data_IF_370038723167
#
_entry.id   IF_370038723167
#
_cell.length_a   1.000
_cell.length_b   1.000
_cell.length_c   1.000
_cell.angle_alpha   90.00
_cell.angle_beta   90.00
_cell.angle_gamma   90.00
#
_symmetry.space_group_name_H-M   'P 1'
#
loop_
_entity.id
_entity.type
_entity.pdbx_description
1 polymer ?
#
# COMPACT_ATOMS: atom_id res chain seq x y z
N UNK A 1 -17.28 -8.53 0.83
CA UNK A 1 -15.99 -8.14 1.26
C UNK A 1 -14.99 -6.78 0.70
N UNK A 2 -15.28 -5.71 0.84
CA UNK A 2 -14.73 -4.69 0.11
C UNK A 2 -13.21 -4.92 -0.31
N UNK A 3 -13.37 -4.30 -1.52
CA UNK A 3 -11.93 -4.11 -1.50
C UNK A 3 -11.74 -2.83 -2.02
N UNK A 4 -10.73 -1.99 -1.47
CA UNK A 4 -10.34 -0.55 -1.40
C UNK A 4 -8.89 -0.58 -1.17
N UNK A 5 -8.70 0.73 -1.90
CA UNK A 5 -7.17 1.44 -2.21
C UNK A 5 -6.73 1.73 -0.94
N UNK A 6 -5.17 1.25 -0.81
CA UNK A 6 -4.55 1.33 0.56
C UNK A 6 -4.54 2.54 1.68
N UNK A 7 -4.63 3.39 0.72
CA UNK A 7 -4.78 5.03 0.99
C UNK A 7 -6.37 5.14 1.70
N UNK A 8 -7.42 4.65 0.92
CA UNK A 8 -8.84 4.61 1.78
C UNK A 8 -8.64 3.73 3.16
N UNK A 9 -8.30 2.76 2.46
CA UNK A 9 -8.30 1.66 4.27
C UNK A 9 -7.78 2.64 5.33
N UNK A 10 -5.97 2.69 4.69
CA UNK A 10 -5.42 3.67 6.27
C UNK A 10 -5.99 4.70 6.73
N UNK A 11 -6.89 5.85 5.94
CA UNK A 11 -7.86 6.59 6.50
C UNK A 11 -8.85 6.44 7.18
N UNK A 12 -9.79 5.25 6.39
CA UNK A 12 -10.61 4.18 7.29
C UNK A 12 -10.27 4.33 8.99
N UNK A 13 -9.54 3.29 9.03
CA UNK A 13 -9.06 2.17 9.96
C UNK A 13 -7.61 2.50 10.70
N UNK A 14 -6.91 3.61 10.05
CA UNK A 14 -5.99 3.94 11.24
C UNK A 14 -5.93 5.51 10.99
N UNK A 15 -4.69 5.84 11.72
CA UNK A 15 -4.79 7.52 11.74
C UNK A 15 -4.07 8.00 11.02
N UNK A 16 -3.04 7.80 10.25
CA UNK A 16 -2.29 8.16 9.11
C UNK A 16 -1.18 7.16 8.41
N UNK A 17 -0.46 7.50 7.21
CA UNK A 17 0.37 6.50 6.88
C UNK A 17 1.49 5.84 8.10
N UNK A 18 1.75 6.79 8.93
CA UNK A 18 3.05 6.43 10.07
C UNK A 18 2.59 6.08 11.01
N UNK A 19 1.00 6.12 11.68
CA UNK A 19 0.28 4.79 12.81
C UNK A 19 0.36 3.29 12.10
N UNK A 20 -0.10 3.67 10.61
CA UNK A 20 0.01 2.09 9.68
C UNK A 20 1.57 1.72 9.95
N UNK A 21 2.88 2.48 9.50
CA UNK A 21 4.16 1.82 9.08
C UNK A 21 4.18 1.29 10.46
N UNK A 22 4.10 2.26 11.74
CA UNK A 22 4.62 1.71 13.24
C UNK A 22 4.06 0.80 13.01
N UNK A 23 2.71 0.17 13.32
CA UNK A 23 1.98 -1.08 13.82
C UNK A 23 2.50 -1.88 13.04
N UNK A 24 3.24 -2.08 12.14
CA UNK A 24 3.65 -3.23 11.14
C UNK A 24 4.97 -3.43 11.08
N UNK A 25 5.58 -2.14 11.55
CA UNK A 25 7.56 -2.51 11.62
C UNK A 25 8.00 -2.06 10.42
N UNK A 26 7.28 -0.89 9.38
CA UNK A 26 8.04 -0.69 8.05
C UNK A 26 7.87 0.67 8.32
N UNK A 27 9.22 1.06 7.22
CA UNK A 27 9.18 2.55 7.36
C UNK A 27 7.69 3.10 6.57
N UNK A 28 7.83 4.22 7.13
CA UNK A 28 6.67 5.12 6.00
C UNK A 28 6.86 5.21 4.77
N UNK A 29 8.13 5.72 4.29
CA UNK A 29 7.85 5.89 2.91
C UNK A 29 7.78 4.22 2.29
N UNK A 30 7.87 3.13 2.57
CA UNK A 30 7.45 2.11 2.61
C UNK A 30 5.83 1.59 2.01
N UNK A 31 5.20 2.66 3.28
CA UNK A 31 3.32 2.73 3.00
C UNK A 31 3.44 3.81 1.89
N UNK A 32 3.69 4.62 1.71
CA UNK A 32 3.87 5.73 0.10
C UNK A 32 4.33 4.86 -0.86
N UNK A 33 5.17 4.49 -1.04
CA UNK A 33 5.23 3.56 -2.23
C UNK A 33 4.32 2.00 -2.52
N UNK A 34 3.34 1.44 -1.11
CA UNK A 34 2.70 1.19 -1.66
C UNK A 34 2.08 1.22 -2.01
N UNK A 35 1.37 2.51 -1.68
CA UNK A 35 -0.25 3.02 -1.98
C UNK A 35 0.10 3.95 -3.42
N UNK A 36 1.25 4.11 -4.16
CA UNK A 36 1.12 4.69 -5.21
C UNK A 36 1.72 3.32 -6.06
N UNK A 37 2.12 2.50 -5.57
CA UNK A 37 2.21 0.84 -6.57
C UNK A 37 0.57 0.56 -6.85
N UNK A 38 -0.38 0.99 -6.25
CA UNK A 38 -1.64 0.60 -6.29
C UNK A 38 -1.85 -0.82 -5.86
N UNK A 39 -1.57 -0.59 -4.05
CA UNK A 39 -1.77 -1.75 -3.33
C UNK A 39 -3.25 -1.29 -3.17
N UNK A 40 -3.85 -2.42 -2.70
CA UNK A 40 -5.33 -2.52 -1.89
C UNK A 40 -5.33 -3.28 -1.03
N UNK A 41 -6.26 -3.12 -0.21
CA UNK A 41 -6.66 -4.02 0.97
C UNK A 41 -8.26 -4.36 1.13
N UNK A 42 -8.51 -5.20 1.91
CA UNK A 42 -9.57 -5.59 2.31
C UNK A 42 -9.62 -6.58 3.18
N UNK A 43 -10.97 -6.24 4.11
CA UNK A 43 -10.54 -6.47 5.74
C UNK A 43 -11.33 -5.16 6.51
N UNK A 44 -10.82 -5.85 7.91
CA UNK A 44 -10.91 -3.97 9.02
C UNK A 44 -9.84 -4.02 9.69
N UNK A 45 -9.31 -3.14 10.52
CA UNK A 45 -8.15 -2.80 11.40
C UNK A 45 -8.05 -4.44 12.38
N UNK A 46 -9.02 -4.82 12.69
CA UNK A 46 -8.75 -5.92 13.46
C UNK A 46 -8.06 -7.68 12.72
N UNK A 47 -8.59 -7.52 11.33
CA UNK A 47 -8.31 -8.91 10.12
C UNK A 47 -8.08 -8.28 8.50
N UNK A 48 -7.49 -7.75 8.41
CA UNK A 48 -7.45 -7.68 6.57
C UNK A 48 -5.94 -8.37 5.95
N UNK A 49 -6.56 -8.01 4.76
CA UNK A 49 -5.68 -8.50 3.46
C UNK A 49 -4.91 -7.61 2.61
N UNK A 50 -3.60 -7.60 2.15
CA UNK A 50 -3.34 -6.87 1.36
C UNK A 50 -2.73 -7.47 -0.01
N UNK A 51 -3.22 -6.66 -1.04
CA UNK A 51 -3.83 -7.05 -2.57
C UNK A 51 -2.16 -6.43 -3.07
N UNK A 52 -1.27 -7.00 -3.78
CA UNK A 52 0.00 -6.34 -4.42
C UNK A 52 -0.62 -6.24 -5.80
N UNK A 53 -0.03 -5.44 -7.08
CA UNK A 53 -1.15 -5.84 -7.83
C UNK A 53 0.81 -6.19 -8.43
N UNK A 54 -0.13 -7.19 -9.65
CA UNK A 54 1.54 -8.29 -10.60
C UNK A 54 2.19 -6.91 -11.09
N UNK A 55 3.67 -7.58 -10.48
CA UNK A 55 4.66 -6.55 -11.11
C UNK A 55 4.69 -7.06 -12.45
N UNK A 56 3.59 -6.15 -13.22
CA UNK A 56 4.52 -6.08 -15.05
C UNK A 56 5.70 -5.85 -15.28
N UNK A 57 6.51 -6.89 -15.82
CA UNK A 57 7.80 -6.75 -15.74
C UNK A 57 8.76 -4.94 -16.38
N UNK A 58 9.41 -4.42 -15.41
CA UNK A 58 9.42 -2.97 -15.66
C UNK A 58 10.45 -2.97 -16.47
N UNK A 59 9.42 -2.22 -17.86
CA UNK A 59 10.74 -1.33 -19.03
C UNK A 59 11.54 -0.34 -18.27
N UNK A 60 13.11 -0.92 -18.34
CA UNK A 60 13.97 -0.24 -17.83
C UNK A 60 13.99 1.09 -18.99
N UNK A 61 13.47 2.17 -18.17
CA UNK A 61 13.84 3.32 -18.83
C UNK A 61 14.99 3.92 -19.03
N UNK A 62 15.52 3.37 -20.44
CA UNK A 62 16.87 3.66 -21.29
C UNK A 62 17.17 5.20 -21.04
N UNK A 63 17.02 5.93 -20.09
CA UNK A 63 17.57 7.27 -20.30
C UNK A 63 18.49 8.06 -21.22
N UNK A 64 19.30 7.08 -21.89
CA UNK A 64 20.19 7.54 -22.94
C UNK A 64 19.88 6.44 -24.17
N UNK A 65 18.94 7.46 -25.35
CA UNK A 65 19.39 7.14 -26.78
C UNK A 65 19.63 8.79 -27.09
#
# INVERSE_FOLDING_TARGET
MQIQPLKAFIAEYFKDPADFANIHGVERDSVYRMQRNGVYASGDRSCYTLWYPKKDGGDQQNLFN
#
